data_IF_777277109902
#
_entry.id   IF_777277109902
#
_cell.length_a   1.000
_cell.length_b   1.000
_cell.length_c   1.000
_cell.angle_alpha   90.00
_cell.angle_beta   90.00
_cell.angle_gamma   90.00
#
_symmetry.space_group_name_H-M   'P 1'
#
loop_
_entity.id
_entity.type
_entity.pdbx_description
1 polymer ?
#
# COMPACT_ATOMS: atom_id res chain seq x y z
N UNK A 1 0.45 -18.30 -45.38
CA UNK A 1 -0.26 -17.49 -44.98
C UNK A 1 -0.95 -17.53 -43.22
N UNK A 2 -0.92 -18.97 -43.30
CA UNK A 2 -1.38 -19.78 -42.43
C UNK A 2 -0.53 -19.41 -40.91
N UNK A 3 0.52 -20.12 -41.43
CA UNK A 3 2.01 -19.67 -39.87
C UNK A 3 2.31 -18.18 -39.74
N UNK A 4 1.97 -16.78 -40.72
CA UNK A 4 2.16 -15.36 -40.48
C UNK A 4 1.22 -15.56 -39.11
N UNK A 5 -0.20 -15.59 -39.65
CA UNK A 5 -1.26 -15.70 -38.25
C UNK A 5 -1.25 -16.41 -37.01
N UNK A 6 -0.79 -17.37 -37.26
CA UNK A 6 -0.16 -17.64 -36.15
C UNK A 6 1.25 -17.31 -34.99
N UNK A 7 1.80 -16.66 -35.80
CA UNK A 7 3.20 -15.76 -34.99
C UNK A 7 2.75 -14.76 -34.98
N UNK A 8 1.56 -13.72 -35.57
CA UNK A 8 1.02 -12.76 -35.23
C UNK A 8 0.40 -12.91 -33.64
N UNK A 9 -0.54 -13.83 -33.60
CA UNK A 9 -1.53 -13.90 -32.37
C UNK A 9 -0.41 -14.25 -31.19
N UNK A 10 0.64 -15.07 -31.49
CA UNK A 10 1.85 -15.35 -30.77
C UNK A 10 2.30 -13.99 -29.74
N UNK A 11 2.55 -13.41 -31.13
CA UNK A 11 3.12 -12.18 -30.62
C UNK A 11 2.69 -10.72 -30.03
N UNK A 12 0.77 -10.96 -30.34
CA UNK A 12 0.11 -10.32 -29.86
C UNK A 12 -0.36 -10.95 -28.22
N UNK A 13 -0.15 -11.82 -27.91
CA UNK A 13 -0.35 -13.04 -26.86
C UNK A 13 0.93 -12.81 -25.55
N UNK A 14 2.07 -12.62 -26.66
CA UNK A 14 3.84 -12.20 -25.26
C UNK A 14 3.28 -10.89 -25.05
N UNK A 15 3.16 -9.73 -26.36
CA UNK A 15 2.80 -8.57 -25.64
C UNK A 15 2.19 -7.86 -24.21
N UNK A 16 0.53 -8.56 -24.33
CA UNK A 16 -0.29 -8.94 -23.66
C UNK A 16 -0.32 -9.54 -22.29
N UNK A 17 1.26 -10.38 -22.48
CA UNK A 17 1.35 -10.22 -21.06
C UNK A 17 2.30 -9.88 -20.49
N UNK A 18 3.24 -8.98 -20.68
CA UNK A 18 4.35 -8.32 -20.82
C UNK A 18 3.43 -6.99 -20.19
N UNK A 19 2.59 -6.51 -20.52
CA UNK A 19 1.83 -5.09 -19.61
C UNK A 19 1.11 -5.60 -18.53
N UNK A 20 1.05 -6.61 -18.17
CA UNK A 20 1.09 -6.77 -16.84
C UNK A 20 1.80 -6.57 -15.73
N UNK A 21 1.95 -4.82 -15.39
CA UNK A 21 2.40 -4.35 -14.74
C UNK A 21 2.18 -4.85 -13.66
N UNK A 22 3.45 -5.93 -12.62
CA UNK A 22 3.19 -6.17 -11.40
C UNK A 22 3.52 -4.68 -10.76
N UNK A 23 1.79 -4.60 -9.67
CA UNK A 23 1.34 -3.91 -9.01
C UNK A 23 1.82 -3.97 -7.85
N UNK A 24 3.37 -4.12 -7.36
CA UNK A 24 4.23 -3.60 -6.76
C UNK A 24 3.22 -3.31 -5.49
N UNK A 25 2.92 -3.99 -3.85
CA UNK A 25 2.28 -3.43 -2.99
C UNK A 25 2.76 -2.66 -2.59
N UNK A 26 3.08 -1.63 -3.26
CA UNK A 26 3.92 -0.15 -2.76
C UNK A 26 2.91 0.57 -1.58
N UNK A 27 3.76 1.47 -0.60
CA UNK A 27 3.56 1.75 0.74
C UNK A 27 2.59 2.98 0.57
N UNK A 28 1.55 2.61 -0.27
CA UNK A 28 0.54 3.62 -1.14
C UNK A 28 -0.71 3.60 -0.59
N UNK A 29 -1.11 2.71 0.80
CA UNK A 29 -2.41 2.19 1.30
C UNK A 29 -2.94 3.61 1.93
N UNK A 30 -2.55 4.44 1.99
CA UNK A 30 -2.90 6.45 2.73
C UNK A 30 -3.96 6.77 1.79
N UNK A 31 -3.95 6.01 0.06
CA UNK A 31 -4.78 6.48 -0.72
C UNK A 31 -6.42 6.07 -0.98
N UNK A 32 -6.35 4.95 -0.06
CA UNK A 32 -7.51 4.38 0.82
C UNK A 32 -8.34 5.34 1.44
N UNK A 33 -7.69 6.30 2.53
CA UNK A 33 -8.65 7.08 3.25
C UNK A 33 -9.61 7.83 2.19
N UNK A 34 -11.06 7.56 3.01
CA UNK A 34 -12.19 8.03 2.33
C UNK A 34 -12.60 7.13 1.45
N UNK A 35 -11.73 6.08 0.76
CA UNK A 35 -12.26 5.11 -0.32
C UNK A 35 -13.07 3.93 0.68
N UNK A 36 -14.10 3.18 -0.25
CA UNK A 36 -15.07 2.11 0.74
C UNK A 36 -14.10 0.88 0.64
N UNK A 37 -15.00 0.53 1.74
CA UNK A 37 -14.40 -1.21 1.87
C UNK A 37 -14.25 -2.26 0.71
N UNK A 38 -15.60 -1.82 -0.15
CA UNK A 38 -15.69 -1.94 -1.32
C UNK A 38 -14.70 -2.00 -2.37
N UNK A 39 -13.79 -0.98 -2.63
CA UNK A 39 -12.34 -0.69 -3.50
C UNK A 39 -11.33 -1.04 -2.38
N UNK A 40 -11.31 -1.07 -1.76
CA UNK A 40 -10.43 -2.10 -1.04
C UNK A 40 -10.37 -3.54 -1.50
N UNK A 41 -11.20 -4.34 -0.89
CA UNK A 41 -11.72 -5.38 -1.43
C UNK A 41 -11.68 -5.83 -3.04
N UNK A 42 -11.64 -4.96 -3.66
CA UNK A 42 -11.58 -4.94 -5.51
C UNK A 42 -10.13 -4.73 -5.79
N UNK A 43 -9.09 -4.18 -4.85
CA UNK A 43 -7.73 -3.90 -5.30
C UNK A 43 -7.00 -5.34 -4.84
N UNK A 44 -7.27 -5.92 -2.92
CA UNK A 44 -6.70 -6.50 -2.49
C UNK A 44 -7.01 -7.91 -2.43
N UNK A 45 -8.15 -8.00 -3.09
CA UNK A 45 -9.14 -9.46 -3.55
C UNK A 45 -9.57 -9.56 -1.77
N UNK A 46 -10.07 -10.96 -1.51
CA UNK A 46 -10.36 -11.21 -0.19
C UNK A 46 -9.67 -10.92 0.84
N UNK A 47 -10.09 -10.28 2.14
CA UNK A 47 -9.15 -10.47 3.26
C UNK A 47 -8.77 -11.81 4.08
N UNK A 48 -7.68 -11.82 5.28
CA UNK A 48 -7.74 -12.77 5.40
C UNK A 48 -8.48 -12.83 6.79
N UNK A 49 -8.73 -11.84 7.23
CA UNK A 49 -10.06 -11.47 8.41
C UNK A 49 -10.47 -10.41 7.99
N UNK A 50 -11.85 -10.41 8.38
CA UNK A 50 -13.03 -9.28 8.51
C UNK A 50 -13.33 -9.02 10.20
N UNK A 51 -13.59 -8.20 10.81
CA UNK A 51 -14.37 -7.83 12.09
C UNK A 51 -15.26 -6.76 11.92
N UNK A 52 -16.70 -7.03 11.61
CA UNK A 52 -17.48 -6.36 11.35
C UNK A 52 -18.62 -6.18 12.75
N UNK A 53 -18.11 -6.60 13.48
CA UNK A 53 -19.02 -6.58 14.89
C UNK A 53 -19.65 -5.38 14.98
N UNK A 54 -18.77 -4.03 14.80
CA UNK A 54 -19.28 -3.10 14.94
C UNK A 54 -19.07 -2.04 13.77
N UNK A 55 -20.27 -1.76 13.25
CA UNK A 55 -20.48 -1.19 11.94
C UNK A 55 -19.75 0.42 11.65
N UNK A 56 -19.48 0.97 12.43
CA UNK A 56 -18.84 2.00 12.64
C UNK A 56 -17.14 1.78 12.70
N UNK A 57 -16.81 0.56 13.03
CA UNK A 57 -15.60 0.04 13.19
C UNK A 57 -15.20 -0.93 12.58
N UNK A 58 -15.62 -1.42 10.93
CA UNK A 58 -14.97 -2.42 10.49
C UNK A 58 -13.42 -2.51 10.30
N UNK A 59 -13.03 -3.19 10.85
CA UNK A 59 -11.65 -3.98 10.02
C UNK A 59 -11.56 -4.50 9.63
N UNK A 60 -10.72 -4.58 8.33
CA UNK A 60 -10.06 -5.53 7.32
C UNK A 60 -8.62 -5.80 7.46
N UNK A 61 -8.35 -7.33 7.54
CA UNK A 61 -7.28 -7.02 7.78
C UNK A 61 -6.45 -8.01 6.25
N UNK A 62 -4.96 -7.73 6.37
CA UNK A 62 -4.79 -8.57 4.68
C UNK A 62 -3.06 -9.05 5.16
N UNK A 63 -2.49 -9.85 4.64
CA UNK A 63 -1.34 -10.42 5.30
C UNK A 63 -0.78 -11.45 4.03
N UNK A 64 0.12 -10.91 3.67
CA UNK A 64 1.63 -12.02 2.65
C UNK A 64 2.50 -12.06 3.46
N UNK A 65 2.69 -13.41 3.52
CA UNK A 65 4.51 -13.23 4.37
C UNK A 65 4.15 -12.71 5.52
N UNK A 66 5.08 -12.06 5.58
CA UNK A 66 5.27 -10.74 7.18
C UNK A 66 4.57 -9.58 6.63
N UNK A 67 4.22 -9.13 5.74
CA UNK A 67 3.98 -8.17 5.11
C UNK A 67 2.58 -8.24 5.48
N UNK A 68 1.85 -6.74 6.48
CA UNK A 68 0.49 -6.76 6.73
C UNK A 68 -0.07 -4.93 6.36
N UNK A 69 -1.19 -5.57 6.11
CA UNK A 69 -2.23 -4.07 6.10
C UNK A 69 -3.57 -4.72 6.76
N UNK A 70 -4.02 -3.41 7.36
CA UNK A 70 -5.54 -3.04 8.34
C UNK A 70 -6.17 -1.74 7.53
N UNK A 71 -7.11 -2.42 7.49
CA UNK A 71 -8.41 -1.14 6.95
C UNK A 71 -9.44 -0.72 7.79
N UNK A 72 -9.25 0.62 8.70
CA UNK A 72 -10.71 0.35 9.57
C UNK A 72 -11.65 1.51 8.92
N UNK A 73 -12.80 1.09 8.94
CA UNK A 73 -13.82 2.04 7.90
C UNK A 73 -14.71 1.85 8.87
N UNK A 74 -15.72 3.42 8.50
CA UNK A 74 -17.13 2.66 8.97
C UNK A 74 -18.28 2.80 7.62
N UNK A 75 -19.57 2.57 7.96
CA UNK A 75 -20.57 2.25 7.22
C UNK A 75 -19.83 3.65 5.97
N UNK A 76 -19.32 4.21 5.58
CA UNK A 76 -19.25 5.16 4.44
C UNK A 76 -17.79 5.31 3.73
N UNK A 77 -16.71 5.00 4.81
CA UNK A 77 -15.34 5.13 4.41
C UNK A 77 -14.22 4.18 5.22
N UNK A 78 -13.33 4.34 4.59
CA UNK A 78 -12.24 4.24 5.05
C UNK A 78 -11.37 5.47 5.61
N UNK A 79 -11.37 5.25 7.18
CA UNK A 79 -10.85 6.86 7.85
C UNK A 79 -9.64 6.42 8.35
N UNK A 80 -9.49 5.24 8.97
CA UNK A 80 -7.49 4.85 9.45
C UNK A 80 -7.34 3.67 8.34
N UNK A 81 -5.69 3.30 7.61
CA UNK A 81 -5.31 2.32 7.69
C UNK A 81 -3.38 2.10 8.05
N UNK A 82 -3.51 1.11 8.46
CA UNK A 82 -2.05 0.54 9.24
C UNK A 82 -1.55 -0.74 7.84
N UNK A 83 -0.45 -0.02 7.33
CA UNK A 83 0.77 -1.11 7.10
C UNK A 83 1.96 -1.31 7.71
N UNK A 84 2.82 -2.22 7.63
CA UNK A 84 4.17 -2.67 7.26
C UNK A 84 4.83 -3.93 6.55
N UNK A 85 5.53 -3.51 5.94
CA UNK A 85 6.25 -4.16 5.26
C UNK A 85 7.63 -4.22 5.72
N UNK A 86 8.46 -6.24 5.20
CA UNK A 86 9.81 -5.78 6.27
C UNK A 86 10.75 -6.18 4.75
N UNK A 87 12.03 -5.62 5.24
CA UNK A 87 13.02 -5.52 3.86
C UNK A 87 14.49 -6.60 4.75
N UNK A 88 15.06 -6.96 3.56
CA UNK A 88 16.36 -7.97 4.35
C UNK A 88 17.80 -6.87 4.78
N UNK A 89 17.98 -5.52 4.31
CA UNK A 89 17.91 -4.38 4.26
C UNK A 89 17.97 -3.19 4.69
N UNK A 90 18.49 -2.28 5.24
CA UNK A 90 18.33 -0.75 5.96
C UNK A 90 18.14 0.03 4.62
N UNK A 91 19.15 0.05 3.64
CA UNK A 91 19.45 0.23 2.41
C UNK A 91 17.57 -0.05 1.39
N UNK A 92 17.28 -1.15 1.57
CA UNK A 92 15.94 -1.35 0.87
C UNK A 92 14.71 -0.68 1.62
N UNK A 93 14.79 -0.43 2.94
CA UNK A 93 13.55 -0.10 3.56
C UNK A 93 13.60 1.09 3.18
N UNK A 94 14.74 2.16 2.99
CA UNK A 94 15.04 3.58 2.77
C UNK A 94 14.39 3.95 1.52
N UNK A 95 14.90 2.59 0.39
CA UNK A 95 14.28 2.99 -0.79
C UNK A 95 12.97 2.93 -1.41
N UNK A 96 12.12 1.89 -0.50
CA UNK A 96 10.87 2.01 -0.14
C UNK A 96 10.08 2.49 0.05
N UNK A 97 10.93 3.52 1.72
CA UNK A 97 10.18 4.95 1.98
C UNK A 97 10.79 5.86 1.52
N UNK A 98 11.33 6.08 0.58
CA UNK A 98 11.96 7.58 -0.29
C UNK A 98 10.58 7.24 -1.23
N UNK A 99 11.01 5.84 -1.92
CA UNK A 99 9.36 5.69 -2.50
C UNK A 99 8.64 6.36 -2.51
N UNK A 100 7.88 5.81 -1.66
CA UNK A 100 6.48 6.14 -0.87
C UNK A 100 6.55 7.41 -0.83
N UNK A 101 7.15 8.38 0.02
CA UNK A 101 7.48 9.94 0.19
C UNK A 101 7.14 10.44 -1.17
N UNK A 102 8.01 10.23 -2.23
CA UNK A 102 8.21 10.63 -3.67
C UNK A 102 6.84 10.60 -4.17
N UNK A 103 6.29 9.31 -4.21
CA UNK A 103 4.82 9.12 -4.99
C UNK A 103 4.08 10.17 -4.02
N UNK A 104 3.74 10.05 -2.68
CA UNK A 104 3.02 10.92 -1.81
C UNK A 104 3.12 12.63 -2.35
N UNK A 105 4.63 12.89 -2.19
CA UNK A 105 5.02 14.56 -2.94
C UNK A 105 4.01 14.76 -4.07
N UNK A 106 4.03 13.85 -5.46
CA UNK A 106 3.70 13.76 -6.16
C UNK A 106 1.96 13.87 -6.23
N UNK A 107 1.20 13.31 -5.43
CA UNK A 107 -0.10 13.59 -5.23
C UNK A 107 -0.49 14.62 -4.14
N UNK A 108 0.04 15.71 -4.33
CA UNK A 108 0.07 16.71 -3.17
C UNK A 108 -0.10 16.62 -1.92
N UNK A 109 0.64 15.66 -1.62
CA UNK A 109 1.10 15.78 -0.01
C UNK A 109 2.26 16.44 0.31
N UNK A 110 1.88 17.05 1.34
CA UNK A 110 3.06 18.59 1.80
C UNK A 110 4.18 17.42 2.79
N UNK A 111 5.28 16.98 2.78
CA UNK A 111 6.36 16.59 3.80
C UNK A 111 6.61 17.38 5.05
N UNK A 112 6.30 16.93 6.48
CA UNK A 112 7.45 17.59 7.93
C UNK A 112 8.00 16.27 7.96
N UNK A 113 9.73 16.82 7.52
CA UNK A 113 10.19 15.23 8.20
C UNK A 113 10.47 15.85 9.48
N UNK A 114 10.61 14.53 10.48
CA UNK A 114 10.83 14.21 11.37
C UNK A 114 11.94 13.73 11.24
N UNK A 115 12.63 13.01 10.36
CA UNK A 115 14.35 12.90 10.42
C UNK A 115 14.17 11.91 8.89
N UNK A 116 15.59 11.47 9.35
CA UNK A 116 15.94 10.81 7.39
C UNK A 116 15.16 9.19 7.26
N UNK A 117 14.42 8.89 8.57
CA UNK A 117 14.28 7.46 8.65
C UNK A 117 12.30 7.69 8.97
N UNK A 118 11.98 8.80 8.87
CA UNK A 118 10.43 9.19 9.33
C UNK A 118 10.17 10.02 8.73
N UNK A 119 9.07 10.27 8.02
CA UNK A 119 8.28 11.32 7.56
C UNK A 119 6.83 11.38 8.20
N UNK A 120 6.05 12.63 8.24
CA UNK A 120 5.02 13.13 8.50
C UNK A 120 4.20 13.71 7.00
N UNK A 121 3.57 13.40 6.38
CA UNK A 121 2.87 13.60 5.25
C UNK A 121 1.81 13.90 5.61
N UNK A 122 0.27 15.32 4.88
CA UNK A 122 -0.34 15.67 5.05
C UNK A 122 -0.71 16.56 4.05
N UNK A 123 -2.24 16.41 3.57
CA UNK A 123 -2.59 16.84 2.48
C UNK A 123 -4.22 17.37 2.94
N UNK A 124 -5.27 18.12 2.50
CA UNK A 124 -6.95 18.00 3.07
C UNK A 124 -7.01 16.68 3.30
N UNK A 125 -7.93 16.25 4.26
CA UNK A 125 -8.67 15.24 4.64
C UNK A 125 -7.59 13.56 5.02
N UNK A 126 -6.65 14.18 4.50
CA UNK A 126 -5.39 12.99 4.87
C UNK A 126 -4.25 13.42 5.40
N UNK A 127 -3.74 12.65 6.60
CA UNK A 127 -2.58 12.36 7.25
C UNK A 127 -1.87 11.22 7.64
N UNK A 128 -0.58 11.06 7.42
CA UNK A 128 -0.46 9.94 7.69
C UNK A 128 1.62 10.14 8.18
N UNK A 129 2.06 8.81 8.94
CA UNK A 129 3.67 8.91 9.42
C UNK A 129 3.65 7.52 8.27
N UNK A 130 5.45 8.07 8.17
CA UNK A 130 6.08 6.69 7.34
C UNK A 130 7.31 6.68 7.86
N UNK A 131 7.57 5.13 8.60
CA UNK A 131 9.15 5.34 9.32
C UNK A 131 9.88 4.22 9.03
N UNK A 132 11.35 3.93 8.86
CA UNK A 132 11.91 2.86 9.02
C UNK A 132 12.14 2.29 10.37
N UNK A 133 12.47 1.37 10.55
CA UNK A 133 12.87 0.97 11.87
C UNK A 133 13.26 -1.00 11.69
N UNK A 134 14.16 -1.02 12.82
CA UNK A 134 14.87 -2.39 12.93
C UNK A 134 13.80 -3.13 13.29
N UNK A 135 13.49 -4.58 12.66
CA UNK A 135 12.46 -5.69 12.97
C UNK A 135 13.09 -5.73 14.84
N UNK A 136 12.06 -6.20 15.26
CA UNK A 136 12.42 -6.54 16.96
C UNK A 136 13.24 -7.79 16.92
N UNK A 137 12.93 -9.02 16.54
CA UNK A 137 13.10 -10.35 16.35
C UNK A 137 14.19 -10.62 15.47
N UNK A 138 14.57 -9.43 14.46
CA UNK A 138 15.76 -10.50 13.08
C UNK A 138 16.30 -9.15 13.04
N UNK A 139 17.31 -9.51 11.93
CA UNK A 139 18.11 -9.16 11.02
C UNK A 139 17.65 -7.91 9.99
N UNK A 140 16.43 -7.90 9.55
CA UNK A 140 15.33 -7.40 8.74
C UNK A 140 14.93 -6.12 9.54
N UNK A 141 14.11 -4.91 8.67
CA UNK A 141 14.20 -3.83 8.66
C UNK A 141 12.68 -3.42 8.12
N UNK A 142 12.30 -3.34 9.13
CA UNK A 142 10.02 -2.83 8.91
C UNK A 142 9.91 -1.38 8.15
N UNK A 143 9.34 -1.25 7.24
CA UNK A 143 8.92 0.30 7.12
C UNK A 143 7.23 -0.51 7.48
N UNK A 144 6.94 0.85 8.45
CA UNK A 144 5.62 1.19 8.86
C UNK A 144 5.01 2.30 8.33
N UNK A 145 3.75 2.29 7.97
CA UNK A 145 3.09 3.40 7.50
C UNK A 145 1.80 3.66 8.13
N UNK A 146 1.02 4.65 9.00
CA UNK A 146 -0.32 4.84 9.57
C UNK A 146 -0.79 6.10 9.28
N UNK A 147 -1.75 6.00 8.48
CA UNK A 147 -2.51 7.27 8.02
C UNK A 147 -3.96 7.29 8.40
N UNK A 148 -4.76 8.25 8.72
CA UNK A 148 -6.09 8.60 9.17
C UNK A 148 -6.08 9.53 8.50
N UNK A 149 -7.92 9.82 8.59
CA UNK A 149 -8.38 11.08 8.10
C UNK A 149 -8.25 11.84 8.77
N UNK A 150 -8.14 13.37 8.59
CA UNK A 150 -7.72 14.64 9.47
C UNK A 150 -8.94 15.39 8.53
N UNK A 151 -9.53 15.92 9.90
CA UNK A 151 -10.18 17.27 10.08
C UNK A 151 -10.24 18.20 10.28
#
# INVERSE_FOLDING_TARGET
MKYLKRILIALCAFYFVTTLQSFSQELTVYQFIGKTKSDVIKQYGKPIHSDESNPDMVCIFYKKNQDTMIFVSDKTSVYQVDAMKFYPTEAAALTALNSAVQTAISQSFSPDTLSSSSFKLYKPGVEFNISVNKASSGTDYQVKLHAAHKE
#
